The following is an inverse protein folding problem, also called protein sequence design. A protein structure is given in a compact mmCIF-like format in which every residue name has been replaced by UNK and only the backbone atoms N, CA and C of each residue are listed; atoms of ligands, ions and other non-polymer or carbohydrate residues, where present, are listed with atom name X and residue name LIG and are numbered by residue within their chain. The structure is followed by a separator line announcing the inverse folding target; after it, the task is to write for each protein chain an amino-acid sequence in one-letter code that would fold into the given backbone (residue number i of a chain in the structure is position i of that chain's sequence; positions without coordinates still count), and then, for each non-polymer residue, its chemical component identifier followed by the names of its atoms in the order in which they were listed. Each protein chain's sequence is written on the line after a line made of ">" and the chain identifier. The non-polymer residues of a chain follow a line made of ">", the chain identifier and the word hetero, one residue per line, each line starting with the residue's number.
data_IF_715904596883
#
_entry.id   IF_715904596883
#
_cell.length_a   1.000
_cell.length_b   1.000
_cell.length_c   1.000
_cell.angle_alpha   90.00
_cell.angle_beta   90.00
_cell.angle_gamma   90.00
#
_symmetry.space_group_name_H-M   'P 1'
#
loop_
_entity.id
_entity.type
_entity.pdbx_description
1 polymer ?
#
# COMPACT_ATOMS: atom_id res chain seq x y z
N UNK A 1 -9.70 -8.77 -4.33
CA UNK A 1 -7.65 -8.87 -3.75
C UNK A 1 -6.47 -8.90 -4.65
N UNK A 2 -5.80 -8.19 -4.21
CA UNK A 2 -4.67 -8.00 -4.69
C UNK A 2 -3.63 -8.86 -5.36
N UNK A 3 -2.80 -9.22 -6.29
CA UNK A 3 -2.68 -10.48 -6.48
C UNK A 3 -1.19 -10.25 -6.66
N UNK A 4 -0.01 -11.17 -6.34
CA UNK A 4 1.37 -10.92 -6.18
C UNK A 4 2.24 -10.35 -7.52
N UNK A 5 1.36 -11.24 -8.59
CA UNK A 5 1.98 -10.89 -10.15
C UNK A 5 1.40 -8.85 -10.33
N UNK A 6 0.48 -8.50 -9.96
CA UNK A 6 -0.19 -6.95 -10.29
C UNK A 6 0.34 -6.11 -9.65
N UNK A 7 1.14 -6.65 -8.39
CA UNK A 7 1.60 -6.09 -7.46
C UNK A 7 3.54 -5.82 -8.22
N UNK A 8 3.83 -6.73 -8.53
CA UNK A 8 5.17 -7.15 -9.45
C UNK A 8 5.23 -6.41 -10.67
N UNK A 9 4.37 -6.66 -11.22
CA UNK A 9 3.76 -5.46 -12.50
C UNK A 9 3.74 -4.11 -12.36
N UNK A 10 3.32 -3.76 -11.54
CA UNK A 10 3.31 -2.31 -11.13
C UNK A 10 4.48 -1.47 -11.56
N UNK A 11 4.50 -0.39 -12.12
CA UNK A 11 5.68 0.50 -12.80
C UNK A 11 5.39 1.40 -12.37
N UNK A 12 6.51 2.48 -11.71
CA UNK A 12 6.43 3.90 -11.48
C UNK A 12 5.53 4.83 -12.77
N UNK A 13 4.66 5.43 -11.84
CA UNK A 13 4.41 6.69 -12.49
C UNK A 13 4.36 8.04 -11.98
N UNK A 14 4.58 9.21 -12.99
CA UNK A 14 4.35 10.57 -12.54
C UNK A 14 4.05 10.91 -11.05
N UNK A 15 3.13 10.24 -10.96
CA UNK A 15 2.43 10.89 -9.82
C UNK A 15 2.21 9.30 -8.71
N UNK A 16 2.91 8.69 -7.52
CA UNK A 16 2.62 8.26 -6.59
C UNK A 16 0.55 7.96 -6.31
N UNK A 17 0.87 6.14 -7.09
CA UNK A 17 -0.72 5.58 -7.21
C UNK A 17 -0.65 4.35 -5.95
N UNK A 18 -2.15 4.34 -5.61
CA UNK A 18 -2.66 3.39 -4.73
C UNK A 18 -3.03 2.22 -5.16
N UNK A 19 -2.67 0.69 -5.08
CA UNK A 19 -3.19 -0.54 -5.78
C UNK A 19 -4.05 -1.54 -4.09
N UNK A 20 -5.49 -1.10 -3.97
CA UNK A 20 -6.10 -0.95 -3.07
C UNK A 20 -6.21 -2.71 -3.29
N UNK A 21 -6.17 -3.86 -1.93
CA UNK A 21 -6.19 -4.95 -1.75
C UNK A 21 -7.80 -5.21 -1.14
N UNK A 22 -7.90 -6.27 -0.23
CA UNK A 22 -9.24 -6.34 0.70
C UNK A 22 -9.03 -5.37 2.59
N UNK A 23 -10.30 -5.22 2.71
CA UNK A 23 -10.38 -4.77 4.18
C UNK A 23 -9.25 -3.19 4.38
N UNK A 24 -9.30 -2.65 3.12
CA UNK A 24 -8.82 -1.14 3.33
C UNK A 24 -7.37 -0.98 3.18
N UNK A 25 -6.45 -2.53 3.36
CA UNK A 25 -5.09 -2.42 3.23
C UNK A 25 -5.06 -2.24 1.22
N UNK A 26 -3.39 -1.62 0.91
CA UNK A 26 -3.29 -1.32 -0.25
C UNK A 26 -1.41 -1.37 -0.16
N UNK A 27 -1.20 -1.45 -1.21
CA UNK A 27 -0.04 -0.92 -2.09
C UNK A 27 0.63 0.56 -2.33
N UNK A 28 1.28 1.31 -1.56
CA UNK A 28 1.83 2.73 -2.22
C UNK A 28 2.76 2.22 -2.97
N UNK A 29 2.62 3.12 -4.45
CA UNK A 29 3.87 3.23 -5.25
C UNK A 29 4.79 4.41 -5.81
N UNK A 30 5.21 4.91 -4.62
CA UNK A 30 6.05 6.11 -5.31
C UNK A 30 7.71 5.66 -6.15
N UNK A 31 7.32 6.37 -6.71
CA UNK A 31 8.91 6.08 -7.83
C UNK A 31 9.35 4.88 -7.89
N UNK A 32 8.45 3.96 -8.27
CA UNK A 32 8.82 2.24 -8.17
C UNK A 32 9.17 1.42 -6.70
N UNK A 33 9.24 2.69 -5.80
CA UNK A 33 9.44 1.90 -4.95
C UNK A 33 7.56 1.25 -3.95
N UNK A 34 7.38 0.09 -3.42
CA UNK A 34 6.21 -0.46 -3.20
C UNK A 34 6.20 -0.33 -1.65
N UNK A 35 5.42 -0.08 -0.78
CA UNK A 35 4.68 -0.37 0.33
C UNK A 35 3.53 -0.29 0.71
N UNK A 36 3.68 -1.28 1.88
CA UNK A 36 2.31 -1.90 2.49
C UNK A 36 1.73 -1.20 3.57
N UNK A 37 0.61 -0.61 3.22
CA UNK A 37 -0.34 0.30 3.80
C UNK A 37 -1.47 0.27 4.65
N UNK A 38 -2.28 0.51 5.40
CA UNK A 38 -3.64 0.11 6.28
C UNK A 38 -4.08 1.50 6.48
N UNK A 39 -5.24 2.21 6.00
CA UNK A 39 -5.71 3.06 7.00
C UNK A 39 -6.29 2.23 8.43
N UNK A 40 -6.12 3.31 9.18
CA UNK A 40 -6.53 2.16 10.66
C UNK A 40 -7.27 3.42 11.76
N UNK A 41 -8.35 3.30 12.25
CA UNK A 41 -8.93 4.72 13.29
C UNK A 41 -8.60 4.31 14.43
N UNK A 42 -7.53 4.66 15.38
CA UNK A 42 -7.48 4.57 16.58
C UNK A 42 -8.94 5.04 17.91
N UNK A 43 -9.10 4.20 19.10
CA UNK A 43 -10.13 4.37 19.20
C UNK A 43 -10.39 5.99 20.04
N UNK A 44 -9.23 6.54 19.88
CA UNK A 44 -8.91 8.00 20.36
C UNK A 44 -7.98 8.60 19.11
N UNK A 45 -8.66 9.68 18.40
CA UNK A 45 -7.78 10.16 17.61
C UNK A 45 -8.18 10.60 16.19
N UNK A 46 -7.58 10.93 15.72
CA UNK A 46 -7.66 11.06 13.77
C UNK A 46 -7.65 9.84 13.21
N UNK A 47 -7.87 9.61 12.07
CA UNK A 47 -7.59 8.31 11.42
C UNK A 47 -5.96 8.34 10.79
N UNK A 48 -5.04 7.46 10.72
CA UNK A 48 -3.72 7.41 10.79
C UNK A 48 -3.90 6.15 9.51
N UNK A 49 -2.87 6.27 9.09
CA UNK A 49 -2.15 5.33 8.67
C UNK A 49 -1.01 4.52 8.99
N UNK A 50 -0.91 2.94 8.96
CA UNK A 50 -0.30 2.00 9.39
C UNK A 50 0.57 1.56 8.33
N UNK A 51 1.96 1.29 8.30
CA UNK A 51 2.69 0.98 7.07
C UNK A 51 3.29 -0.54 7.68
N UNK A 52 3.34 -1.55 6.80
CA UNK A 52 3.61 -2.59 7.37
C UNK A 52 5.80 -3.34 7.09
N UNK A 53 5.99 -1.96 5.59
CA UNK A 53 6.99 -2.08 5.58
C UNK A 53 7.25 -2.28 3.71
N UNK A 54 8.42 -2.46 3.46
CA UNK A 54 8.34 -2.78 1.70
C UNK A 54 7.51 -3.75 1.42
N UNK A 55 7.20 -4.06 0.24
CA UNK A 55 7.19 -5.29 -0.78
C UNK A 55 8.72 -5.13 -1.76
N UNK A 56 9.04 -6.65 -1.45
CA UNK A 56 8.01 -7.87 -1.04
C UNK A 56 8.65 -7.90 0.36
N UNK A 57 7.24 -8.32 1.23
CA UNK A 57 7.54 -9.21 2.30
C UNK A 57 9.17 -9.88 2.59
N UNK A 58 10.15 -10.18 3.53
CA UNK A 58 11.06 -11.16 3.42
C UNK A 58 10.30 -12.00 4.37
#
# INVERSE_FOLDING_TARGET
>A
MLTDTAIKTAEAQDKAFRLADSEGLFIHVPMGKKFWFMPYRPSVGKKQKLTFGPYPLH
#
